data_IF_902381534303
#
_entry.id   IF_902381534303
#
_cell.length_a   1.000
_cell.length_b   1.000
_cell.length_c   1.000
_cell.angle_alpha   90.00
_cell.angle_beta   90.00
_cell.angle_gamma   90.00
#
_symmetry.space_group_name_H-M   'P 1'
#
loop_
_entity.id
_entity.type
_entity.pdbx_description
1 polymer ?
#
# COMPACT_ATOMS: atom_id res chain seq x y z
N UNK A 1 42.34 -11.45 42.73
CA UNK A 1 41.98 -12.01 41.67
C UNK A 1 40.39 -11.82 41.60
N UNK A 2 40.12 -10.91 40.59
CA UNK A 2 39.07 -10.41 39.97
C UNK A 2 39.35 -9.76 38.35
N UNK A 3 39.28 -10.61 37.38
CA UNK A 3 39.03 -10.12 36.20
C UNK A 3 37.70 -9.69 35.81
N UNK A 4 37.43 -8.46 35.79
CA UNK A 4 36.38 -7.62 34.51
C UNK A 4 36.37 -8.24 33.49
N UNK A 5 35.67 -8.93 32.98
CA UNK A 5 35.39 -8.94 31.47
C UNK A 5 34.48 -7.88 30.67
N UNK A 6 34.78 -6.72 30.53
CA UNK A 6 34.00 -5.88 29.28
C UNK A 6 33.47 -6.54 28.69
N UNK A 7 32.05 -6.75 28.62
CA UNK A 7 31.24 -7.11 27.25
C UNK A 7 30.89 -6.22 26.07
N UNK A 8 32.16 -5.80 25.63
CA UNK A 8 32.32 -4.87 24.18
C UNK A 8 31.37 -5.70 23.41
N UNK A 9 29.85 -5.28 23.09
CA UNK A 9 28.45 -5.41 21.98
C UNK A 9 29.30 -4.52 20.83
N UNK A 10 30.10 -5.02 20.21
CA UNK A 10 30.76 -4.42 18.59
C UNK A 10 29.46 -3.88 18.07
N UNK A 11 29.02 -3.14 18.40
CA UNK A 11 28.32 -2.40 16.98
C UNK A 11 28.66 -2.63 15.69
N UNK A 12 28.06 -3.73 15.01
CA UNK A 12 28.09 -4.05 13.46
C UNK A 12 27.84 -2.84 12.50
N UNK A 13 28.42 -2.40 11.82
CA UNK A 13 27.68 -1.46 11.14
C UNK A 13 27.31 -2.18 10.01
N UNK A 14 26.07 -1.91 9.24
CA UNK A 14 25.62 -2.57 7.83
C UNK A 14 26.75 -1.79 7.17
N UNK A 15 27.47 -3.15 6.62
CA UNK A 15 28.43 -3.28 4.79
C UNK A 15 27.04 -3.48 3.97
N UNK A 16 26.87 -2.19 3.18
CA UNK A 16 26.42 -1.82 1.90
C UNK A 16 27.67 -2.33 0.97
N UNK A 17 27.26 -3.27 0.01
CA UNK A 17 28.21 -4.45 -0.51
C UNK A 17 27.64 -4.17 -2.02
N UNK A 18 26.74 -3.41 -2.41
CA UNK A 18 25.78 -2.60 -4.10
C UNK A 18 24.25 -2.89 -4.06
N UNK A 19 24.59 -1.77 -5.28
CA UNK A 19 22.98 -1.34 -5.72
C UNK A 19 22.95 -1.80 -6.88
N UNK A 20 22.77 -2.92 -7.30
CA UNK A 20 22.12 -3.12 -8.49
C UNK A 20 21.04 -2.44 -9.44
N UNK A 21 21.39 -1.43 -10.03
CA UNK A 21 20.02 -0.69 -10.88
C UNK A 21 19.25 -1.46 -11.84
N UNK A 22 18.15 -2.43 -11.83
CA UNK A 22 17.79 -3.13 -13.32
C UNK A 22 16.69 -2.56 -13.45
N UNK A 23 16.89 -1.58 -13.98
CA UNK A 23 15.76 -0.65 -14.83
C UNK A 23 14.80 -0.86 -15.64
N UNK A 24 14.78 -2.38 -15.88
CA UNK A 24 13.90 -3.15 -16.74
C UNK A 24 12.10 -3.66 -16.14
N UNK A 25 12.18 -3.39 -15.12
CA UNK A 25 11.00 -3.76 -14.55
C UNK A 25 10.59 -3.40 -13.61
N UNK A 26 10.71 -2.29 -12.48
CA UNK A 26 10.35 -1.23 -11.58
C UNK A 26 10.94 -1.94 -10.28
N UNK A 27 11.52 -2.88 -10.62
CA UNK A 27 12.50 -3.54 -8.88
C UNK A 27 13.60 -2.86 -8.56
N UNK A 28 13.96 -2.59 -7.62
CA UNK A 28 14.86 -1.73 -7.18
C UNK A 28 15.57 -3.57 -5.93
N UNK A 29 16.31 -4.14 -6.47
CA UNK A 29 16.98 -5.02 -5.53
C UNK A 29 18.30 -4.55 -4.92
N UNK A 30 17.51 -4.37 -2.96
CA UNK A 30 18.82 -4.10 -2.66
C UNK A 30 19.65 -5.82 -2.16
N UNK A 31 20.77 -6.30 -2.54
CA UNK A 31 20.69 -6.95 -1.67
C UNK A 31 21.96 -6.54 -0.59
N UNK A 32 21.43 -6.75 0.98
CA UNK A 32 21.85 -6.85 2.16
C UNK A 32 22.68 -8.01 2.68
N UNK A 33 23.76 -8.13 2.79
CA UNK A 33 24.38 -9.54 3.37
C UNK A 33 24.30 -9.56 4.89
N UNK A 34 23.89 -9.61 5.96
CA UNK A 34 23.50 -10.15 7.19
C UNK A 34 23.25 -11.72 7.31
N UNK A 35 24.00 -11.83 8.26
CA UNK A 35 24.64 -13.43 8.11
C UNK A 35 23.28 -14.74 8.14
N UNK A 36 22.34 -14.01 7.70
CA UNK A 36 20.69 -15.46 8.16
C UNK A 36 19.51 -14.67 7.18
N UNK A 37 19.52 -13.80 6.51
CA UNK A 37 18.60 -13.56 5.71
C UNK A 37 18.42 -12.53 4.56
N UNK A 38 18.33 -13.26 3.21
CA UNK A 38 18.33 -11.94 1.92
C UNK A 38 16.65 -11.62 2.27
N UNK A 39 16.30 -10.31 2.50
CA UNK A 39 15.56 -9.54 2.66
C UNK A 39 15.47 -9.31 1.03
N UNK A 40 14.21 -9.60 0.42
CA UNK A 40 14.08 -9.34 -0.91
C UNK A 40 12.53 -8.25 -0.51
N UNK A 41 13.10 -7.51 0.07
CA UNK A 41 11.98 -6.32 0.08
C UNK A 41 11.88 -5.31 -1.34
N UNK A 42 10.94 -5.47 -2.03
CA UNK A 42 10.30 -4.87 -3.10
C UNK A 42 10.91 -3.78 -2.85
N UNK A 43 11.65 -2.76 -3.08
CA UNK A 43 11.11 -1.17 -2.38
C UNK A 43 10.13 -0.83 -3.38
N UNK A 44 8.82 -0.13 -2.64
CA UNK A 44 8.13 0.53 -3.62
C UNK A 44 8.50 1.51 -4.15
N UNK A 45 8.39 1.95 -5.80
CA UNK A 45 9.04 2.74 -6.31
C UNK A 45 8.33 3.79 -6.29
N UNK A 46 9.03 5.32 -5.69
CA UNK A 46 8.17 6.48 -6.08
C UNK A 46 8.67 7.16 -4.52
N UNK A 47 8.72 8.78 -4.81
CA UNK A 47 8.86 9.53 -3.39
C UNK A 47 7.96 10.11 -2.24
N UNK A 48 6.40 9.60 -3.17
CA UNK A 48 5.62 10.17 -1.68
C UNK A 48 4.58 8.09 -1.85
N UNK A 49 4.09 8.03 -0.55
CA UNK A 49 3.07 6.51 -0.35
C UNK A 49 2.23 6.59 -1.49
N UNK A 50 1.47 7.50 -1.97
CA UNK A 50 0.67 7.90 -2.90
C UNK A 50 1.01 7.17 -4.17
N UNK A 51 2.67 7.50 -4.32
CA UNK A 51 2.64 7.70 -5.81
C UNK A 51 3.36 6.31 -5.93
N UNK A 52 4.16 5.35 -4.49
CA UNK A 52 3.94 4.27 -4.59
C UNK A 52 3.11 3.19 -4.78
N UNK A 53 2.03 3.68 -4.19
CA UNK A 53 0.57 3.09 -4.07
C UNK A 53 0.39 2.89 -5.81
N UNK A 54 0.77 4.25 -6.25
CA UNK A 54 -0.02 4.53 -7.74
C UNK A 54 1.06 3.00 -8.77
N UNK A 55 2.13 3.45 -8.31
CA UNK A 55 2.70 2.33 -9.03
C UNK A 55 2.73 1.16 -8.91
N UNK A 56 2.28 0.58 -7.57
CA UNK A 56 2.06 -0.91 -7.46
C UNK A 56 0.94 -1.11 -7.91
N UNK A 57 -0.35 -0.47 -7.65
CA UNK A 57 -1.28 -1.32 -8.59
C UNK A 57 -1.28 -1.10 -10.36
N UNK A 58 -1.03 -0.26 -10.76
CA UNK A 58 -0.65 -0.09 -12.49
C UNK A 58 0.46 -1.17 -12.23
N UNK A 59 1.55 -1.44 -11.93
CA UNK A 59 1.96 -3.21 -11.46
C UNK A 59 1.28 -4.15 -11.82
N UNK A 60 0.53 -4.07 -10.77
CA UNK A 60 -0.98 -5.46 -10.41
C UNK A 60 -1.59 -5.25 -11.47
N UNK A 61 -1.83 -4.10 -12.76
CA UNK A 61 -2.59 -4.37 -13.66
C UNK A 61 -3.65 -3.70 -13.58
N UNK A 62 -3.97 -3.07 -12.40
CA UNK A 62 -5.46 -2.01 -12.72
C UNK A 62 -5.39 -1.13 -13.43
N UNK A 63 -6.56 -0.52 -14.18
CA UNK A 63 -6.64 0.72 -14.92
C UNK A 63 -6.01 2.18 -13.76
N UNK A 64 -5.84 3.15 -14.69
CA UNK A 64 -5.21 4.35 -14.00
C UNK A 64 -6.83 4.90 -12.89
N UNK A 65 -8.04 4.59 -13.77
CA UNK A 65 -9.32 4.87 -13.28
C UNK A 65 -9.51 3.94 -12.19
N UNK A 66 -9.20 2.62 -11.86
CA UNK A 66 -9.40 1.67 -10.69
C UNK A 66 -8.42 1.89 -9.45
N UNK A 67 -6.99 2.14 -10.10
CA UNK A 67 -6.20 2.68 -9.09
C UNK A 67 -6.38 4.18 -8.30
N UNK A 68 -6.91 5.42 -8.81
CA UNK A 68 -7.50 6.93 -8.98
C UNK A 68 -8.25 6.65 -7.88
N UNK A 69 -9.58 5.34 -7.98
CA UNK A 69 -10.62 5.15 -7.10
C UNK A 69 -9.94 5.02 -6.07
N UNK A 70 -9.15 3.78 -5.75
CA UNK A 70 -8.69 3.13 -4.60
C UNK A 70 -8.00 3.98 -3.76
N UNK A 71 -7.51 4.85 -4.34
CA UNK A 71 -6.21 5.78 -3.76
C UNK A 71 -7.34 7.26 -3.00
N UNK A 72 -7.85 7.53 -3.75
CA UNK A 72 -8.99 8.53 -3.35
C UNK A 72 -9.47 8.25 -2.24
N UNK A 73 -10.04 6.59 -2.18
CA UNK A 73 -10.77 6.17 -0.57
C UNK A 73 -9.69 6.17 0.72
N UNK A 74 -8.07 6.05 0.18
CA UNK A 74 -6.82 5.77 1.32
C UNK A 74 -6.85 7.14 1.64
N UNK A 75 -6.77 8.17 0.73
CA UNK A 75 -6.56 9.03 0.98
C UNK A 75 -7.78 9.96 2.35
N UNK A 76 -8.87 9.91 1.60
CA UNK A 76 -9.85 10.12 2.61
C UNK A 76 -9.75 9.51 4.24
N UNK A 77 -9.75 8.05 4.16
CA UNK A 77 -9.06 7.05 5.38
C UNK A 77 -7.94 7.73 6.37
N UNK A 78 -6.99 8.26 5.78
CA UNK A 78 -5.49 8.19 6.43
C UNK A 78 -4.42 9.23 6.01
N UNK A 79 -5.16 9.54 4.41
CA UNK A 79 -4.07 10.65 3.25
C UNK A 79 -2.77 9.50 3.38
N UNK A 80 -3.31 8.33 3.20
CA UNK A 80 -2.27 7.57 2.55
C UNK A 80 -0.98 7.04 4.06
N UNK A 81 -1.47 7.16 5.23
CA UNK A 81 -0.35 7.01 6.31
C UNK A 81 -0.84 5.37 6.71
N UNK A 82 0.43 4.52 6.26
CA UNK A 82 0.22 3.76 6.68
C UNK A 82 0.22 3.66 8.27
N UNK A 83 1.15 4.46 9.09
CA UNK A 83 0.99 4.27 10.40
C UNK A 83 -0.25 4.90 11.41
N UNK A 84 -1.32 5.35 10.76
CA UNK A 84 -2.48 5.86 11.00
C UNK A 84 -3.13 5.09 11.91
N UNK A 85 -3.61 5.61 12.99
CA UNK A 85 -4.36 5.43 14.23
C UNK A 85 -5.28 5.97 14.09
N UNK A 86 -6.75 5.81 14.03
CA UNK A 86 -7.93 6.02 14.52
C UNK A 86 -7.94 6.94 15.83
N UNK A 87 -8.28 7.89 15.42
CA UNK A 87 -8.62 9.55 17.13
C UNK A 87 -9.73 8.68 17.81
N UNK A 88 -9.25 8.29 19.02
CA UNK A 88 -10.40 8.12 20.04
C UNK A 88 -10.32 6.67 20.50
N UNK A 89 -10.62 5.44 20.04
CA UNK A 89 -10.80 3.89 20.35
C UNK A 89 -9.74 3.65 20.04
N UNK A 90 -8.98 3.82 19.00
CA UNK A 90 -7.71 3.50 18.36
C UNK A 90 -8.37 2.50 17.34
N UNK A 91 -9.35 1.90 16.99
CA UNK A 91 -9.97 0.62 16.08
C UNK A 91 -9.56 0.72 14.78
N UNK A 92 -9.40 1.51 13.94
CA UNK A 92 -9.01 1.79 12.61
C UNK A 92 -7.38 1.69 12.84
N UNK A 93 -7.10 1.62 11.57
CA UNK A 93 -5.64 1.14 11.20
C UNK A 93 -5.00 1.63 10.06
N UNK A 94 -3.82 2.18 9.40
CA UNK A 94 -2.98 2.06 8.22
C UNK A 94 -4.21 2.68 6.84
N UNK A 95 -3.80 2.35 6.18
CA UNK A 95 -4.45 3.26 4.85
C UNK A 95 -5.79 2.87 4.84
N UNK A 96 -6.10 1.83 5.16
CA UNK A 96 -7.63 1.62 4.41
C UNK A 96 -8.30 1.84 5.98
N UNK A 97 -8.04 1.93 7.17
CA UNK A 97 -8.67 2.50 8.59
C UNK A 97 -9.20 0.90 9.02
N UNK A 98 -8.44 0.07 8.84
CA UNK A 98 -8.89 -1.76 8.54
C UNK A 98 -9.54 -1.17 10.12
N UNK A 99 -10.63 -2.03 10.60
CA UNK A 99 -11.01 -2.35 12.06
C UNK A 99 -11.79 -3.24 12.38
N UNK A 100 -11.97 -3.75 13.58
CA UNK A 100 -12.40 -4.71 14.17
C UNK A 100 -11.63 -5.70 13.89
N UNK A 101 -12.61 -7.23 13.38
CA UNK A 101 -11.62 -8.09 12.61
C UNK A 101 -10.79 -7.87 11.53
N UNK A 102 -11.01 -7.05 10.75
CA UNK A 102 -10.26 -7.08 9.26
C UNK A 102 -8.80 -6.41 9.94
N UNK A 103 -8.94 -5.74 10.96
CA UNK A 103 -7.28 -5.23 11.77
C UNK A 103 -6.84 -6.61 12.10
N UNK A 104 -7.41 -7.36 12.51
CA UNK A 104 -6.80 -8.58 13.03
C UNK A 104 -6.26 -9.41 11.48
N UNK A 105 -7.08 -9.64 10.87
CA UNK A 105 -6.97 -10.38 9.41
C UNK A 105 -5.46 -9.76 8.96
N UNK A 106 -5.72 -8.29 9.46
CA UNK A 106 -4.22 -7.78 8.43
C UNK A 106 -3.04 -7.86 9.54
N UNK A 107 -3.33 -7.87 11.10
CA UNK A 107 -2.43 -7.39 11.18
C UNK A 107 -1.67 -9.51 11.49
N UNK A 108 -2.42 -10.55 11.08
CA UNK A 108 -1.84 -11.61 11.40
C UNK A 108 -1.57 -12.24 10.11
N UNK A 109 -2.05 -11.77 8.97
CA UNK A 109 -1.76 -12.03 7.16
C UNK A 109 0.02 -10.77 7.28
N UNK A 110 0.00 -9.80 7.70
CA UNK A 110 0.85 -9.26 7.54
C UNK A 110 1.79 -10.01 8.31
N UNK A 111 2.49 -10.52 9.18
CA UNK A 111 3.01 -11.41 9.93
C UNK A 111 3.60 -12.88 9.40
N UNK A 112 2.55 -13.36 9.09
CA UNK A 112 2.34 -14.79 7.78
C UNK A 112 3.02 -14.54 6.68
N UNK A 113 3.28 -12.79 6.16
CA UNK A 113 3.48 -12.93 5.32
C UNK A 113 5.07 -12.17 5.11
N UNK A 114 5.63 -12.01 6.37
CA UNK A 114 7.11 -11.10 7.08
C UNK A 114 6.84 -9.81 6.52
N UNK A 115 5.87 -9.25 6.44
CA UNK A 115 5.42 -7.55 6.46
C UNK A 115 5.61 -6.83 8.11
N UNK A 116 6.01 -5.88 7.98
CA UNK A 116 5.40 -4.93 9.18
C UNK A 116 4.14 -4.44 8.94
N UNK A 117 2.92 -4.71 10.05
CA UNK A 117 1.92 -4.03 10.30
C UNK A 117 1.71 -3.02 9.56
N UNK A 118 2.32 -2.14 10.04
CA UNK A 118 2.85 -0.29 9.46
C UNK A 118 3.49 -0.04 8.26
N UNK A 119 3.91 -0.82 7.27
CA UNK A 119 4.75 -1.18 6.20
C UNK A 119 3.52 -0.58 5.06
N UNK A 120 3.60 0.38 4.23
CA UNK A 120 3.09 0.57 3.01
C UNK A 120 2.74 -0.95 2.07
N UNK A 121 3.90 -1.17 1.90
CA UNK A 121 3.97 -2.63 0.78
C UNK A 121 3.17 -4.08 1.28
N UNK A 122 2.97 -4.26 2.57
CA UNK A 122 2.37 -5.56 3.58
C UNK A 122 0.57 -4.90 3.65
N UNK A 123 0.54 -3.58 3.49
CA UNK A 123 -0.74 -2.83 3.52
C UNK A 123 -1.52 -2.95 2.10
N UNK A 124 -0.71 -2.78 1.14
CA UNK A 124 -1.00 -2.82 -0.28
C UNK A 124 -1.41 -3.61 -0.78
N UNK A 125 -0.37 -5.24 -0.19
CA UNK A 125 -0.72 -6.78 -0.90
C UNK A 125 -1.60 -6.95 0.29
N UNK A 126 -2.07 -6.67 0.90
CA UNK A 126 -3.34 -7.47 2.51
C UNK A 126 -4.53 -6.62 1.50
N UNK A 127 -4.63 -5.43 0.86
CA UNK A 127 -5.23 -4.85 0.04
C UNK A 127 -5.87 -5.89 -1.18
N UNK A 128 -5.10 -6.27 -1.86
CA UNK A 128 -5.51 -6.82 -3.15
C UNK A 128 -5.95 -8.31 -2.16
N UNK A 129 -5.31 -8.90 -1.24
CA UNK A 129 -5.64 -10.33 -0.70
C UNK A 129 -7.13 -10.38 -0.14
N UNK A 130 -8.00 -9.07 0.20
CA UNK A 130 -9.07 -9.03 0.90
C UNK A 130 -9.86 -8.85 -0.88
N UNK A 131 -9.67 -8.32 -1.72
CA UNK A 131 -10.33 -7.54 -2.61
C UNK A 131 -10.53 -8.78 -3.35
N UNK A 132 -9.89 -9.66 -3.75
CA UNK A 132 -9.37 -10.79 -5.02
C UNK A 132 -10.70 -12.14 -4.15
N UNK A 133 -11.46 -12.03 -2.89
CA UNK A 133 -12.78 -12.41 -2.17
C UNK A 133 -13.91 -11.97 -2.24
N UNK A 134 -13.67 -10.57 -2.83
CA UNK A 134 -14.85 -9.48 -2.81
C UNK A 134 -15.72 -9.81 -4.05
N UNK A 135 -16.57 -9.46 -3.74
CA UNK A 135 -17.12 -8.89 -5.25
C UNK A 135 -17.51 -7.09 -5.20
N UNK A 136 -17.59 -6.43 -6.35
CA UNK A 136 -17.74 -4.70 -6.62
C UNK A 136 -19.08 -4.44 -7.20
N UNK A 137 -20.18 -5.13 -6.05
CA UNK A 137 -21.35 -5.19 -6.80
C UNK A 137 -21.70 -5.84 -7.84
N UNK A 138 -21.89 -5.53 -8.88
CA UNK A 138 -21.88 -6.78 -10.20
C UNK A 138 -20.60 -6.53 -10.67
N UNK A 139 -19.58 -6.13 -10.45
CA UNK A 139 -18.55 -6.49 -10.72
C UNK A 139 -17.46 -7.42 -9.85
N UNK A 140 -17.03 -8.07 -10.74
CA UNK A 140 -15.91 -9.41 -10.57
C UNK A 140 -14.98 -8.76 -9.86
N UNK A 141 -13.81 -8.78 -8.88
CA UNK A 141 -12.20 -8.26 -8.80
C UNK A 141 -12.05 -8.03 -9.95
N UNK A 142 -11.56 -8.99 -10.99
CA UNK A 142 -10.95 -8.82 -12.66
C UNK A 142 -11.88 -7.81 -13.04
N UNK A 143 -13.21 -7.23 -13.48
CA UNK A 143 -13.92 -6.46 -14.13
C UNK A 143 -13.74 -5.09 -13.03
N UNK A 144 -13.50 -4.97 -11.90
CA UNK A 144 -13.01 -4.04 -11.11
C UNK A 144 -11.70 -2.94 -11.42
N UNK A 145 -10.87 -4.06 -11.82
CA UNK A 145 -9.70 -4.02 -11.89
C UNK A 145 -9.64 -2.92 -13.32
N UNK A 146 -10.13 -3.24 -13.99
CA UNK A 146 -10.67 -2.63 -15.13
C UNK A 146 -11.37 -1.40 -15.66
N UNK A 147 -12.07 -1.17 -14.46
CA UNK A 147 -12.71 0.04 -14.87
C UNK A 147 -12.44 0.85 -15.29
N UNK A 148 -13.37 2.28 -16.04
CA UNK A 148 -12.80 3.01 -16.68
C UNK A 148 -13.09 4.75 -16.68
N UNK A 149 -14.21 4.68 -15.25
CA UNK A 149 -14.62 6.14 -14.92
C UNK A 149 -14.20 6.24 -13.53
N UNK A 150 -13.74 7.32 -13.53
CA UNK A 150 -12.94 7.77 -11.63
C UNK A 150 -13.58 7.32 -10.70
N UNK A 151 -14.82 8.01 -11.02
CA UNK A 151 -15.95 8.16 -9.91
C UNK A 151 -16.70 6.95 -9.48
N UNK A 152 -16.81 6.04 -10.56
CA UNK A 152 -17.50 4.54 -10.35
C UNK A 152 -17.22 3.80 -9.76
N UNK A 153 -15.52 3.98 -10.16
CA UNK A 153 -14.22 3.07 -9.86
C UNK A 153 -14.08 3.38 -7.75
N UNK A 154 -14.37 4.55 -7.39
CA UNK A 154 -14.32 5.22 -6.07
C UNK A 154 -15.91 5.01 -5.52
N UNK A 155 -16.75 5.13 -6.13
CA UNK A 155 -17.87 4.32 -5.45
C UNK A 155 -17.93 3.47 -5.24
N UNK A 156 -17.95 2.40 -6.04
CA UNK A 156 -17.93 1.16 -6.18
C UNK A 156 -17.01 0.64 -4.99
N UNK A 157 -15.98 0.77 -4.99
CA UNK A 157 -14.72 0.80 -3.97
C UNK A 157 -14.97 1.25 -2.42
N UNK A 158 -16.09 2.02 -2.41
CA UNK A 158 -16.61 2.78 -1.10
C UNK A 158 -17.64 1.91 -0.58
N UNK A 159 -18.06 1.74 -1.26
CA UNK A 159 -19.49 0.78 -1.40
C UNK A 159 -19.07 -0.39 -1.11
N UNK A 160 -18.02 -1.11 -1.57
CA UNK A 160 -18.11 -2.84 -1.10
C UNK A 160 -16.67 -3.18 -0.24
N UNK A 161 -15.57 -2.36 -0.52
CA UNK A 161 -14.20 -2.14 0.15
C UNK A 161 -13.84 -1.40 1.65
N UNK A 162 -14.34 0.02 1.65
CA UNK A 162 -14.25 0.68 2.76
C UNK A 162 -15.41 0.13 3.91
N UNK A 163 -16.70 0.28 3.61
CA UNK A 163 -17.74 0.42 3.64
C UNK A 163 -17.41 1.37 5.59
N UNK A 164 -17.47 2.79 4.97
CA UNK A 164 -17.45 3.87 5.85
C UNK A 164 -17.97 4.21 6.52
N UNK A 165 -18.26 4.70 7.53
CA UNK A 165 -19.04 5.01 9.07
C UNK A 165 -19.58 6.53 8.30
N UNK A 166 -18.74 7.25 7.67
CA UNK A 166 -18.70 8.79 6.91
C UNK A 166 -18.35 8.70 5.23
N UNK A 167 -19.20 8.04 5.08
CA UNK A 167 -18.91 7.82 3.61
C UNK A 167 -18.06 9.24 2.56
N UNK A 168 -18.74 10.38 2.75
CA UNK A 168 -18.00 11.24 2.21
C UNK A 168 -17.48 11.38 0.91
N UNK A 169 -18.58 10.67 -0.23
CA UNK A 169 -18.03 10.45 -1.37
C UNK A 169 -17.43 11.28 -2.32
N UNK A 170 -18.24 12.78 -2.38
CA UNK A 170 -17.49 13.67 -3.21
C UNK A 170 -16.01 14.18 -2.36
N UNK A 171 -15.79 13.75 -1.24
CA UNK A 171 -14.42 14.13 -0.70
C UNK A 171 -13.44 12.82 -1.35
N UNK A 172 -14.00 11.82 -1.39
CA UNK A 172 -13.01 10.60 -2.02
C UNK A 172 -12.96 10.63 -3.65
N UNK A 173 -14.14 11.01 -4.34
CA UNK A 173 -13.45 11.36 -5.47
C UNK A 173 -13.11 12.42 -6.48
N UNK A 174 -13.01 13.75 -5.27
CA UNK A 174 -12.21 14.66 -5.48
C UNK A 174 -10.75 13.87 -5.27
N UNK A 175 -10.49 13.66 -3.99
CA UNK A 175 -8.63 12.96 -4.04
C UNK A 175 -8.52 11.99 -5.10
N UNK A 176 -9.34 10.67 -5.41
CA UNK A 176 -9.61 10.09 -6.72
C UNK A 176 -9.11 11.30 -7.73
N UNK A 177 -10.17 12.27 -8.94
CA UNK A 177 -9.95 12.93 -9.68
C UNK A 177 -8.22 13.45 -9.57
N UNK A 178 -7.81 14.15 -8.27
CA UNK A 178 -6.82 14.97 -8.53
C UNK A 178 -5.59 13.55 -8.61
N UNK A 179 -5.31 12.30 -7.67
CA UNK A 179 -4.54 11.51 -7.58
C UNK A 179 -4.13 11.14 -9.25
N UNK A 180 -5.90 11.07 -10.22
CA UNK A 180 -5.58 10.90 -11.37
C UNK A 180 -5.38 11.55 -12.62
N UNK A 181 -5.37 13.11 -12.37
CA UNK A 181 -4.82 14.14 -12.52
C UNK A 181 -3.43 14.19 -12.84
N UNK A 182 -2.70 13.89 -11.65
CA UNK A 182 -1.62 13.61 -11.18
C UNK A 182 -0.33 12.41 -11.65
N UNK A 183 -1.02 11.58 -11.70
CA UNK A 183 -0.24 10.09 -11.99
C UNK A 183 -0.55 9.75 -13.87
N UNK A 184 -1.77 9.97 -13.98
CA UNK A 184 -2.04 9.09 -15.46
C UNK A 184 -1.45 9.40 -16.57
N UNK A 185 -0.90 8.69 -17.13
CA UNK A 185 0.05 8.76 -18.78
C UNK A 185 -0.50 8.96 -19.74
N UNK A 186 -2.07 8.84 -19.40
CA UNK A 186 -3.17 8.70 -21.01
C UNK A 186 -2.99 10.62 -21.05
N UNK A 187 -2.66 11.58 -20.29
CA UNK A 187 -2.57 12.47 -20.59
C UNK A 187 -2.02 12.94 -21.52
N UNK A 188 -0.46 12.35 -21.53
CA UNK A 188 0.53 12.73 -21.96
C UNK A 188 0.62 12.06 -23.71
N UNK A 189 -0.58 11.76 -23.69
CA UNK A 189 -0.63 10.97 -25.69
C UNK A 189 -1.97 11.58 -25.87
N UNK A 190 -1.95 12.82 -25.34
CA UNK A 190 -3.65 13.61 -26.12
C UNK A 190 -3.01 15.34 -26.67
N UNK A 191 -1.80 15.31 -26.39
CA UNK A 191 -1.03 16.82 -26.40
C UNK A 191 -0.37 16.87 -27.68
#
# INVERSE_FOLDING_TARGET
MATTTRNIKQKILPTVVGVFLVILAGVVIVEYYDNTKIIIQRQLVGSTNVERAWNFYQEEGFSEEATAGILGNFMRESKMNPAAEEIGNKIGYGIAQWSFTRRTDLEKWTKENNFLVSSLEGQLNFSIYEMQKMKFGKYSYAQFKKLKDVREATEVFEKHFEIAGVVALDERIKYAQETYNQYSKTKDRSS
#
